data_IF_949930978959
#
_entry.id   IF_949930978959
#
_cell.length_a   1.000
_cell.length_b   1.000
_cell.length_c   1.000
_cell.angle_alpha   90.00
_cell.angle_beta   90.00
_cell.angle_gamma   90.00
#
_symmetry.space_group_name_H-M   'P 1'
#
loop_
_entity.id
_entity.type
_entity.pdbx_description
1 polymer ?
#
# COMPACT_ATOMS: atom_id res chain seq x y z
N UNK A 1 -25.95 18.00 -7.88
CA UNK A 1 -25.83 17.30 -9.13
C UNK A 1 -25.22 15.70 -8.21
N UNK A 2 -26.56 15.19 -8.22
CA UNK A 2 -26.79 14.17 -7.36
C UNK A 2 -26.88 12.92 -8.38
N UNK A 3 -25.71 12.53 -9.11
CA UNK A 3 -25.24 11.11 -9.77
C UNK A 3 -25.94 9.73 -9.31
N UNK A 4 -27.30 9.31 -9.76
CA UNK A 4 -27.45 7.84 -9.18
C UNK A 4 -26.77 7.31 -10.04
N UNK A 5 -26.09 6.03 -9.66
CA UNK A 5 -25.48 5.03 -10.45
C UNK A 5 -26.03 3.97 -9.95
N UNK A 6 -27.07 3.36 -11.55
CA UNK A 6 -27.70 2.07 -11.62
C UNK A 6 -26.98 1.25 -10.98
N UNK A 7 -27.68 0.40 -10.51
CA UNK A 7 -27.67 -1.27 -9.96
C UNK A 7 -27.29 -2.34 -11.02
N UNK A 8 -25.71 -2.45 -11.27
CA UNK A 8 -26.05 -3.83 -11.88
C UNK A 8 -25.04 -4.46 -10.91
N UNK A 9 -25.30 -5.69 -10.92
CA UNK A 9 -24.86 -6.66 -9.71
C UNK A 9 -23.59 -7.47 -10.72
N UNK A 10 -22.71 -7.63 -10.13
CA UNK A 10 -21.65 -8.99 -10.16
C UNK A 10 -20.32 -8.24 -10.45
N UNK A 11 -19.13 -8.53 -9.55
CA UNK A 11 -17.91 -8.56 -9.64
C UNK A 11 -17.62 -7.22 -9.42
N UNK A 12 -16.70 -6.76 -8.12
CA UNK A 12 -16.46 -6.17 -7.83
C UNK A 12 -14.39 -6.45 -8.09
N UNK A 13 -14.48 -6.21 -9.52
CA UNK A 13 -13.46 -6.40 -10.23
C UNK A 13 -12.30 -5.91 -9.77
N UNK A 14 -10.98 -6.25 -9.49
CA UNK A 14 -9.81 -5.83 -8.81
C UNK A 14 -9.20 -4.40 -9.33
N UNK A 15 -9.91 -4.15 -10.98
CA UNK A 15 -9.47 -3.37 -12.02
C UNK A 15 -9.82 -1.35 -11.35
N UNK A 16 -11.01 -1.65 -10.74
CA UNK A 16 -11.74 -0.19 -10.33
C UNK A 16 -11.34 0.09 -8.75
N UNK A 17 -11.12 -0.40 -7.87
CA UNK A 17 -10.49 -0.28 -6.50
C UNK A 17 -9.64 0.82 -6.13
N UNK A 18 -10.06 1.70 -5.76
CA UNK A 18 -8.89 2.77 -5.62
C UNK A 18 -9.89 3.65 -4.74
N UNK A 19 -8.54 3.83 -3.60
CA UNK A 19 -8.20 5.06 -2.69
C UNK A 19 -7.36 6.05 -2.28
N UNK A 20 -7.74 6.85 -2.40
CA UNK A 20 -6.34 8.05 -2.21
C UNK A 20 -6.83 9.60 -1.44
N UNK A 21 -5.67 10.13 -0.34
CA UNK A 21 -6.03 11.37 -0.07
C UNK A 21 -4.57 12.24 -0.43
N UNK A 22 -4.77 13.18 -1.12
CA UNK A 22 -4.73 14.08 -1.25
C UNK A 22 -3.60 15.29 -0.34
N UNK A 23 -2.35 15.78 -0.11
CA UNK A 23 -2.31 17.27 0.87
C UNK A 23 -3.23 18.05 0.33
N UNK A 24 -3.84 18.45 1.13
CA UNK A 24 -5.12 19.65 0.73
C UNK A 24 -6.58 19.60 1.76
N UNK A 25 -6.62 18.34 2.00
CA UNK A 25 -7.52 17.93 3.08
C UNK A 25 -8.84 17.27 1.88
N UNK A 26 -8.30 17.04 0.74
CA UNK A 26 -9.28 15.91 -0.23
C UNK A 26 -8.98 14.46 -0.28
N UNK A 27 -10.50 13.53 -0.11
CA UNK A 27 -10.02 12.23 -0.28
C UNK A 27 -10.56 11.98 -1.28
N UNK A 28 -10.36 10.98 -2.06
CA UNK A 28 -11.69 10.46 -3.68
C UNK A 28 -11.37 9.22 -3.02
N UNK A 29 -12.76 7.92 -2.65
CA UNK A 29 -12.99 6.82 -2.55
C UNK A 29 -13.80 6.52 -3.99
N UNK A 30 -13.49 5.33 -4.46
CA UNK A 30 -14.30 4.85 -5.32
C UNK A 30 -15.33 3.84 -5.02
N UNK A 31 -16.71 3.52 -5.82
CA UNK A 31 -17.81 3.35 -5.17
C UNK A 31 -17.50 1.89 -5.26
N UNK A 32 -16.71 1.01 -5.92
CA UNK A 32 -15.99 -0.37 -5.71
C UNK A 32 -15.36 -0.55 -4.09
N UNK A 33 -14.59 0.74 -3.70
CA UNK A 33 -14.13 0.46 -2.66
C UNK A 33 -14.81 0.24 -1.32
N UNK A 34 -16.23 1.22 -1.69
CA UNK A 34 -17.06 1.45 -0.40
C UNK A 34 -18.11 -0.08 -0.57
N UNK A 35 -18.15 -0.97 -1.89
CA UNK A 35 -18.61 -1.88 -2.03
C UNK A 35 -17.84 -2.88 -1.19
N UNK A 36 -16.53 -2.68 -1.46
CA UNK A 36 -15.91 -4.22 -0.68
C UNK A 36 -15.50 -4.05 0.98
N UNK A 37 -15.88 -3.00 1.22
CA UNK A 37 -15.81 -2.42 2.67
C UNK A 37 -17.04 -1.77 3.35
N UNK A 38 -18.23 -3.30 3.55
CA UNK A 38 -19.09 -3.13 3.75
C UNK A 38 -19.21 -2.44 5.38
N UNK A 39 -18.29 -2.93 6.31
CA UNK A 39 -18.66 -2.43 7.64
C UNK A 39 -17.82 -0.85 7.62
N UNK A 40 -18.12 -0.34 9.01
CA UNK A 40 -17.79 1.16 8.45
C UNK A 40 -16.18 0.75 9.74
N UNK A 41 -16.23 0.01 10.14
CA UNK A 41 -14.60 -0.48 10.74
C UNK A 41 -13.30 -0.58 9.88
N UNK A 42 -13.66 -1.65 8.95
CA UNK A 42 -12.88 -1.88 7.57
C UNK A 42 -12.42 -0.75 7.01
N UNK A 43 -13.52 -0.27 6.61
CA UNK A 43 -13.55 0.84 5.62
C UNK A 43 -12.85 2.28 6.57
N UNK A 44 -13.20 2.39 8.05
CA UNK A 44 -12.39 3.62 8.79
C UNK A 44 -10.92 3.26 8.75
N UNK A 45 -10.15 1.87 8.78
CA UNK A 45 -8.97 1.57 8.42
C UNK A 45 -8.59 1.92 7.65
N UNK A 46 -8.87 1.91 6.25
CA UNK A 46 -8.20 1.94 5.17
C UNK A 46 -8.26 3.40 4.70
N UNK A 47 -9.27 4.28 5.23
CA UNK A 47 -9.34 5.60 5.14
C UNK A 47 -8.05 6.54 6.03
N UNK A 48 -7.91 5.75 7.28
CA UNK A 48 -6.89 5.98 8.28
C UNK A 48 -5.97 5.60 8.12
N UNK A 49 -5.37 4.39 7.40
CA UNK A 49 -4.13 4.10 6.31
C UNK A 49 -3.72 5.47 5.45
N UNK A 50 -4.65 6.11 4.47
CA UNK A 50 -4.34 6.68 3.61
C UNK A 50 -4.05 8.11 4.34
N UNK A 51 -4.97 8.34 5.28
CA UNK A 51 -4.76 9.61 6.27
C UNK A 51 -3.09 9.56 6.77
N UNK A 52 -2.55 8.65 7.37
CA UNK A 52 -1.59 8.35 7.73
C UNK A 52 -0.34 8.60 6.60
N UNK A 53 -0.60 8.53 5.47
CA UNK A 53 0.10 8.09 4.30
C UNK A 53 0.69 9.85 4.22
N UNK A 54 -0.81 10.83 4.06
CA UNK A 54 -0.34 12.42 3.93
C UNK A 54 -0.18 12.90 5.53
N UNK A 55 -0.42 12.31 6.57
CA UNK A 55 0.40 13.18 7.90
C UNK A 55 2.30 12.69 7.87
N UNK A 56 2.42 11.49 7.08
CA UNK A 56 3.84 11.01 7.44
C UNK A 56 4.28 11.69 6.08
N UNK A 57 3.95 12.20 5.43
CA UNK A 57 4.39 12.91 4.27
C UNK A 57 5.27 11.81 2.88
N UNK A 58 4.76 10.90 3.09
CA UNK A 58 5.49 9.66 2.22
C UNK A 58 5.62 10.15 0.82
N UNK A 59 4.54 10.72 0.13
CA UNK A 59 4.23 11.20 -1.44
C UNK A 59 5.41 12.23 -1.44
N UNK A 60 5.53 13.49 -0.60
CA UNK A 60 6.53 14.08 -0.44
C UNK A 60 8.35 13.48 -0.52
N UNK A 61 8.37 12.84 0.01
CA UNK A 61 9.14 11.91 0.24
C UNK A 61 9.51 10.84 -0.74
N UNK A 62 8.98 10.17 -1.35
CA UNK A 62 9.04 9.87 -2.74
C UNK A 62 9.58 11.34 -3.72
N UNK A 63 8.51 11.98 -3.84
CA UNK A 63 8.91 12.86 -5.06
C UNK A 63 10.61 13.74 -4.60
N UNK A 64 10.85 13.86 -3.36
CA UNK A 64 12.02 14.35 -2.77
C UNK A 64 12.91 14.13 -3.10
N UNK A 65 13.19 12.59 -3.10
CA UNK A 65 13.95 11.26 -3.59
C UNK A 65 14.17 11.35 -5.09
N UNK A 66 13.08 11.24 -5.54
CA UNK A 66 12.97 11.24 -7.70
C UNK A 66 13.86 12.60 -7.76
N UNK A 67 13.40 13.79 -7.21
CA UNK A 67 13.94 15.24 -7.53
C UNK A 67 15.72 14.95 -7.43
N UNK A 68 16.29 14.39 -6.53
CA UNK A 68 17.50 14.56 -6.39
C UNK A 68 18.45 13.66 -7.17
N UNK A 69 17.67 12.15 -7.17
CA UNK A 69 18.75 11.20 -8.02
C UNK A 69 18.31 11.66 -9.92
N UNK A 70 17.13 11.58 -9.99
CA UNK A 70 17.21 12.30 -11.45
C UNK A 70 18.23 13.01 -12.13
N UNK A 71 18.53 14.08 -11.73
CA UNK A 71 19.64 15.09 -12.42
C UNK A 71 20.97 14.38 -12.07
N UNK A 72 21.50 13.68 -11.20
CA UNK A 72 22.70 13.16 -10.96
C UNK A 72 22.57 12.41 -11.63
N UNK A 73 21.48 10.84 -11.72
CA UNK A 73 21.56 9.91 -12.96
C UNK A 73 21.82 10.60 -14.18
N UNK A 74 21.22 11.94 -14.67
CA UNK A 74 21.95 12.20 -16.15
C UNK A 74 22.79 12.46 -16.32
N UNK A 75 23.42 13.47 -15.59
CA UNK A 75 24.73 14.14 -15.60
C UNK A 75 25.68 12.40 -15.47
N UNK A 76 25.39 11.40 -15.13
CA UNK A 76 26.27 10.90 -14.89
C UNK A 76 26.25 9.47 -16.08
N UNK A 77 25.23 9.93 -16.84
CA UNK A 77 24.71 9.65 -18.51
C UNK A 77 25.45 9.86 -19.09
N UNK A 78 25.24 11.46 -18.82
CA UNK A 78 26.31 12.53 -19.74
C UNK A 78 27.82 12.70 -20.16
N UNK A 79 28.48 11.96 -19.00
CA UNK A 79 30.07 12.49 -18.84
C UNK A 79 30.26 10.66 -19.18
N UNK A 80 29.80 9.72 -19.39
CA UNK A 80 30.58 8.54 -19.60
C UNK A 80 29.74 7.94 -21.00
N UNK A 81 30.68 8.30 -21.91
CA UNK A 81 30.40 8.19 -23.25
C UNK A 81 30.74 6.72 -23.78
N UNK A 82 31.50 5.76 -22.64
CA UNK A 82 32.34 4.65 -22.95
C UNK A 82 31.95 3.02 -22.73
N UNK A 83 30.88 3.17 -21.38
CA UNK A 83 30.17 2.08 -20.89
C UNK A 83 28.63 2.32 -20.52
N UNK A 84 28.18 2.62 -21.51
CA UNK A 84 26.75 3.07 -21.26
C UNK A 84 25.49 1.83 -20.65
N UNK A 85 25.94 0.62 -21.25
CA UNK A 85 24.91 -0.16 -20.62
C UNK A 85 25.13 -1.15 -19.69
N UNK A 86 25.90 -1.16 -18.82
CA UNK A 86 26.84 -1.79 -17.75
C UNK A 86 25.91 -1.27 -16.36
N UNK A 87 26.29 0.27 -16.52
CA UNK A 87 26.08 1.27 -15.03
C UNK A 87 24.99 1.67 -15.27
N UNK A 88 24.29 1.67 -16.75
CA UNK A 88 22.44 1.77 -16.27
C UNK A 88 21.94 0.67 -15.96
N UNK A 89 22.18 -0.53 -16.10
CA UNK A 89 21.76 -1.79 -15.45
C UNK A 89 21.68 -1.91 -14.01
N UNK A 90 23.01 -1.74 -13.59
CA UNK A 90 23.29 -2.00 -12.58
C UNK A 90 22.77 -1.08 -11.42
N UNK A 91 22.50 0.32 -11.84
CA UNK A 91 21.91 1.63 -11.23
C UNK A 91 20.11 1.79 -11.58
N UNK A 92 19.71 0.94 -12.81
CA UNK A 92 18.19 0.82 -12.25
C UNK A 92 17.85 -0.13 -11.68
N UNK A 93 19.07 -1.21 -11.41
CA UNK A 93 18.67 -2.52 -10.44
C UNK A 93 18.96 -2.55 -9.13
N UNK A 94 20.13 -0.95 -9.01
CA UNK A 94 19.85 -0.65 -7.48
C UNK A 94 18.93 0.01 -7.10
N UNK A 95 18.31 0.83 -7.76
CA UNK A 95 16.63 2.22 -7.78
C UNK A 95 15.90 1.05 -7.44
N UNK A 96 15.61 -0.10 -8.33
CA UNK A 96 14.51 -0.74 -8.27
C UNK A 96 14.34 -1.98 -7.23
N UNK A 97 15.75 -1.80 -6.43
CA UNK A 97 15.86 -2.28 -5.26
C UNK A 97 15.42 -1.68 -4.04
N UNK A 98 16.31 -0.02 -3.94
CA UNK A 98 16.40 0.42 -3.26
C UNK A 98 14.49 1.21 -2.83
N UNK A 99 13.76 1.33 -3.92
CA UNK A 99 12.71 1.49 -4.09
C UNK A 99 11.64 0.65 -3.48
N UNK A 100 11.87 -0.36 -3.39
CA UNK A 100 11.00 -1.30 -3.05
C UNK A 100 11.66 -1.50 -1.81
N UNK A 101 12.40 -2.09 -0.81
CA UNK A 101 12.89 -1.79 0.40
C UNK A 101 12.30 -0.49 1.09
N UNK A 102 11.96 0.85 0.50
CA UNK A 102 11.92 2.12 0.89
C UNK A 102 10.40 1.95 1.16
N UNK A 103 9.99 1.32 -0.11
CA UNK A 103 8.40 1.28 -0.03
C UNK A 103 7.95 0.49 1.03
N UNK A 104 8.35 -0.35 1.87
CA UNK A 104 8.10 -1.42 2.35
C UNK A 104 8.02 -0.79 3.68
N UNK A 105 8.79 -0.17 4.24
CA UNK A 105 9.17 0.56 5.48
C UNK A 105 7.78 1.51 5.67
N UNK A 106 7.50 2.65 4.56
CA UNK A 106 6.34 3.38 4.53
C UNK A 106 5.08 3.11 4.76
N UNK A 107 5.01 1.83 4.10
CA UNK A 107 3.35 0.78 4.46
C UNK A 107 3.22 0.49 5.68
N UNK A 108 4.54 0.10 6.22
CA UNK A 108 4.44 -0.15 7.83
C UNK A 108 4.34 0.59 8.69
N UNK A 109 4.76 2.34 8.48
CA UNK A 109 4.76 3.50 9.21
C UNK A 109 3.47 3.45 9.24
N UNK A 110 2.68 3.26 7.98
CA UNK A 110 1.39 4.19 7.82
C UNK A 110 0.41 3.16 8.52
N UNK A 111 0.76 1.74 8.38
CA UNK A 111 -0.49 0.58 9.17
C UNK A 111 -0.26 1.01 10.55
N UNK A 112 0.58 1.14 11.21
CA UNK A 112 0.75 1.47 12.74
C UNK A 112 0.13 2.42 12.90
N UNK A 113 0.15 3.55 12.19
CA UNK A 113 -0.55 4.55 12.34
C UNK A 113 -1.47 4.95 12.30
N UNK A 114 -2.29 4.27 11.39
CA UNK A 114 -3.61 4.32 10.52
C UNK A 114 -4.29 3.77 11.55
N UNK A 115 -3.61 2.24 11.90
CA UNK A 115 -4.42 1.31 13.61
C UNK A 115 -4.52 2.27 14.40
N UNK A 116 -3.50 3.25 15.10
CA UNK A 116 -3.98 4.13 15.75
C UNK A 116 -4.89 5.08 16.03
N UNK A 117 -4.96 5.37 14.94
CA UNK A 117 -5.98 6.93 13.71
C UNK A 117 -7.41 5.85 14.39
N UNK A 118 -7.31 4.68 13.54
CA UNK A 118 -8.99 4.41 13.39
C UNK A 118 -9.04 4.14 15.21
N UNK A 119 -8.54 3.49 15.96
CA UNK A 119 -8.83 3.38 17.46
C UNK A 119 -8.85 4.62 18.17
N UNK A 120 -7.94 5.75 17.70
CA UNK A 120 -8.57 7.23 18.38
C UNK A 120 -9.84 7.63 17.86
N UNK A 121 -10.32 7.10 16.98
CA UNK A 121 -11.75 7.43 16.89
C UNK A 121 -12.52 6.97 16.98
N UNK A 122 -12.59 5.97 18.01
CA UNK A 122 -14.10 4.92 18.10
C UNK A 122 -13.91 3.65 17.68
N UNK A 123 -13.35 3.69 16.71
CA UNK A 123 -13.10 2.14 15.67
C UNK A 123 -12.52 1.06 16.83
N UNK A 124 -12.95 -0.36 16.62
CA UNK A 124 -11.90 -1.42 16.88
C UNK A 124 -11.02 -1.59 16.11
N UNK A 125 -10.23 -2.39 16.86
CA UNK A 125 -8.50 -2.65 16.05
C UNK A 125 -8.62 -4.09 15.45
N UNK A 126 -9.44 -4.49 15.52
CA UNK A 126 -9.68 -5.97 14.81
C UNK A 126 -10.47 -5.19 13.40
N UNK A 127 -11.17 -3.98 13.55
CA UNK A 127 -11.55 -3.96 11.64
C UNK A 127 -9.97 -3.76 11.05
N UNK A 128 -8.82 -3.66 11.34
CA UNK A 128 -7.76 -3.69 10.30
C UNK A 128 -7.43 -5.02 10.25
N UNK A 129 -7.31 -6.65 10.60
CA UNK A 129 -7.14 -7.39 10.50
C UNK A 129 -8.38 -8.00 9.43
N UNK A 130 -9.44 -7.79 9.79
CA UNK A 130 -10.70 -8.11 8.48
C UNK A 130 -10.27 -7.07 7.38
N UNK A 131 -9.90 -5.85 7.23
CA UNK A 131 -9.67 -5.10 6.07
C UNK A 131 -8.97 -5.79 5.56
N UNK A 132 -7.51 -6.04 5.59
CA UNK A 132 -6.21 -6.62 5.31
C UNK A 132 -6.83 -7.88 4.42
N UNK A 133 -7.46 -9.17 5.52
CA UNK A 133 -7.24 -10.07 4.93
C UNK A 133 -8.67 -10.35 3.80
N UNK A 134 -9.44 -9.55 3.71
CA UNK A 134 -10.31 -8.93 2.49
C UNK A 134 -9.75 -9.06 1.14
N UNK A 135 -8.68 -7.78 1.36
CA UNK A 135 -7.56 -7.28 0.42
C UNK A 135 -7.00 -8.30 -0.13
N UNK A 136 -6.33 -9.20 0.30
CA UNK A 136 -5.90 -10.20 0.17
C UNK A 136 -6.22 -11.55 -0.29
N UNK A 137 -7.74 -11.90 0.12
CA UNK A 137 -8.25 -12.37 -0.54
C UNK A 137 -8.76 -12.09 -2.23
N UNK A 138 -8.67 -10.75 -2.29
CA UNK A 138 -8.41 -10.36 -3.97
C UNK A 138 -7.49 -10.37 -4.60
N UNK A 139 -6.11 -10.09 -4.00
CA UNK A 139 -5.15 -10.26 -4.77
C UNK A 139 -4.24 -11.09 -4.42
N UNK A 140 -4.94 -12.51 -4.81
CA UNK A 140 -4.49 -13.71 -5.35
C UNK A 140 -3.25 -13.78 -5.93
N UNK A 141 -2.98 -12.81 -6.73
CA UNK A 141 -1.95 -12.43 -7.87
C UNK A 141 -1.17 -11.33 -8.04
N UNK A 142 -0.75 -10.51 -6.38
CA UNK A 142 -0.38 -9.29 -6.49
C UNK A 142 0.65 -9.39 -5.55
N UNK A 143 1.61 -8.58 -5.23
CA UNK A 143 2.81 -8.74 -4.15
C UNK A 143 1.55 -8.37 -3.02
N UNK A 144 2.19 -9.08 -1.65
CA UNK A 144 1.36 -8.96 -0.56
C UNK A 144 1.78 -7.48 -0.32
N UNK A 145 1.39 -6.32 -0.11
CA UNK A 145 1.48 -5.01 0.66
C UNK A 145 1.77 -5.22 1.81
N UNK A 146 3.21 -4.73 2.58
CA UNK A 146 4.13 -4.70 3.41
C UNK A 146 3.16 -4.40 4.58
N UNK A 147 2.22 -4.74 5.15
CA UNK A 147 1.70 -4.09 6.17
C UNK A 147 1.94 -4.97 7.40
N UNK A 148 2.27 -4.50 8.58
CA UNK A 148 2.16 -5.28 9.79
C UNK A 148 1.02 -6.07 10.03
N UNK A 149 0.23 -5.89 9.76
CA UNK A 149 -1.25 -6.97 10.17
C UNK A 149 -0.44 -8.25 8.84
N UNK A 150 -0.85 -7.50 8.17
CA UNK A 150 -0.16 -9.12 6.75
C UNK A 150 0.75 -9.72 7.21
N UNK A 151 2.09 -8.74 8.18
CA UNK A 151 2.86 -9.77 8.26
C UNK A 151 2.80 -10.51 10.18
N UNK A 152 1.60 -9.72 10.65
CA UNK A 152 1.60 -10.55 12.12
C UNK A 152 0.33 -11.94 11.30
N UNK A 153 -0.45 -11.92 10.17
CA UNK A 153 -1.43 -12.47 10.13
C UNK A 153 -0.59 -13.65 9.35
N UNK A 154 0.65 -13.39 8.88
CA UNK A 154 1.42 -14.19 7.91
C UNK A 154 2.32 -14.97 8.62
N UNK A 155 2.47 -14.18 9.57
CA UNK A 155 3.41 -15.06 11.16
C UNK A 155 2.59 -16.34 11.54
N UNK A 156 1.20 -15.49 12.18
CA UNK A 156 0.87 -16.88 12.56
C UNK A 156 -0.06 -17.77 11.58
N UNK A 157 -0.52 -17.39 10.32
CA UNK A 157 -0.55 -18.54 9.03
C UNK A 157 1.08 -19.69 8.92
N UNK A 158 1.99 -18.68 8.79
CA UNK A 158 3.15 -19.67 8.83
C UNK A 158 3.18 -20.86 9.96
N UNK A 159 2.74 -20.54 11.31
CA UNK A 159 3.31 -21.33 12.20
C UNK A 159 2.07 -22.31 12.70
N UNK A 160 0.37 -22.22 12.19
CA UNK A 160 -0.28 -22.72 11.58
C UNK A 160 -0.17 -23.82 10.89
N UNK A 161 0.77 -23.52 9.34
CA UNK A 161 1.48 -24.05 8.55
C UNK A 161 2.46 -25.54 9.48
N UNK A 162 3.11 -24.90 9.63
CA UNK A 162 4.40 -25.53 10.54
C UNK A 162 3.98 -26.65 11.77
N UNK A 163 2.82 -26.40 12.10
CA UNK A 163 1.79 -27.11 13.77
C UNK A 163 0.64 -28.26 12.88
N UNK A 164 0.71 -28.06 11.45
CA UNK A 164 0.06 -29.19 10.31
C UNK A 164 0.83 -30.20 10.19
N UNK A 165 2.28 -29.98 10.00
CA UNK A 165 2.85 -30.99 9.11
C UNK A 165 3.56 -31.71 10.37
N UNK A 166 3.97 -31.69 11.80
CA UNK A 166 4.14 -31.98 12.71
C UNK A 166 3.05 -33.45 13.63
N UNK A 167 1.87 -33.00 12.96
CA UNK A 167 0.61 -34.61 13.66
C UNK A 167 0.20 -35.39 12.03
N UNK A 168 1.20 -35.71 12.04
CA UNK A 168 1.31 -37.45 11.47
C UNK A 168 1.89 -38.31 11.28
#
# INVERSE_FOLDING_TARGET
MVLETEKDGDEASSSNFFSTIFPGRKAIVSTATLALFPSGEELAQLLCHEIAHVLLNHRREVHSQGDIWTPVLFTLIFLDIKMLVGQVAILYGLERWWYKGVGEKREIEADRLGMRLAVKAGYVSGGASRAWKRLEGMQANLPPKSSVVCRVLNAESADVHANCVCRA
#
